data_IF_578424227362
#
_entry.id   IF_578424227362
#
_cell.length_a   1.000
_cell.length_b   1.000
_cell.length_c   1.000
_cell.angle_alpha   90.00
_cell.angle_beta   90.00
_cell.angle_gamma   90.00
#
_symmetry.space_group_name_H-M   'P 1'
#
loop_
_entity.id
_entity.type
_entity.pdbx_description
1 polymer ?
#
# COMPACT_ATOMS: atom_id res chain seq x y z
N UNK A 1 5.19 -4.26 -7.08
CA UNK A 1 4.09 -3.12 -6.47
C UNK A 1 4.17 -2.36 -7.34
N UNK A 2 3.34 -1.61 -8.11
CA UNK A 2 3.46 -0.44 -8.95
C UNK A 2 2.15 0.74 -8.05
N UNK A 3 3.05 1.35 -8.11
CA UNK A 3 2.27 2.88 -7.43
C UNK A 3 1.15 2.94 -8.08
N UNK A 4 -0.23 3.24 -7.42
CA UNK A 4 -1.58 3.58 -7.70
C UNK A 4 -1.74 5.29 -8.50
N UNK A 5 -0.74 5.87 -7.87
CA UNK A 5 -0.61 7.34 -8.64
C UNK A 5 -0.41 7.72 -10.03
N UNK A 6 1.08 7.49 -9.81
CA UNK A 6 1.71 7.25 -11.13
C UNK A 6 2.64 6.25 -11.72
N UNK A 7 2.30 5.11 -11.27
CA UNK A 7 2.46 3.66 -11.81
C UNK A 7 4.42 3.26 -11.87
N UNK A 8 4.62 3.74 -11.22
CA UNK A 8 6.10 3.89 -10.94
C UNK A 8 6.41 2.60 -10.28
N UNK A 9 7.47 1.59 -10.47
CA UNK A 9 7.82 0.22 -9.39
C UNK A 9 8.46 0.98 -8.61
N UNK A 10 8.72 1.90 -8.31
CA UNK A 10 10.02 2.44 -7.24
C UNK A 10 9.44 2.88 -6.13
N UNK A 11 8.58 1.64 -5.70
CA UNK A 11 7.74 2.05 -4.10
C UNK A 11 8.87 1.11 -2.78
N UNK A 12 8.39 1.87 -1.81
CA UNK A 12 9.38 1.55 -0.61
C UNK A 12 8.07 1.01 0.29
N UNK A 13 8.65 -0.67 1.26
CA UNK A 13 7.42 -0.75 1.98
C UNK A 13 7.95 -0.46 3.37
N UNK A 14 7.26 0.72 3.78
CA UNK A 14 7.49 1.77 5.40
C UNK A 14 7.07 0.85 6.73
N UNK A 15 6.01 -0.22 6.40
CA UNK A 15 5.93 -1.00 7.59
C UNK A 15 4.48 -1.61 7.05
N UNK A 16 3.94 -2.85 8.36
CA UNK A 16 2.93 -3.68 7.71
C UNK A 16 2.78 -4.28 9.27
N UNK A 17 1.06 -4.81 8.83
CA UNK A 17 0.54 -4.99 10.25
C UNK A 17 -0.92 -6.11 9.44
N UNK A 18 -1.39 -6.88 10.45
CA UNK A 18 -2.36 -8.10 11.00
C UNK A 18 -3.37 -7.25 11.10
N UNK A 19 -4.25 -7.23 10.68
CA UNK A 19 -5.82 -7.04 10.81
C UNK A 19 -6.69 -8.49 10.90
N UNK A 20 -6.40 -9.20 11.91
CA UNK A 20 -7.10 -10.80 12.40
C UNK A 20 -8.73 -10.40 12.01
N UNK A 21 -9.29 -9.44 12.89
CA UNK A 21 -10.76 -9.11 12.80
C UNK A 21 -11.11 -9.18 11.39
N UNK A 22 -10.56 -8.67 10.65
CA UNK A 22 -11.16 -8.84 9.06
C UNK A 22 -10.34 -9.60 7.89
N UNK A 23 -8.85 -10.38 8.71
CA UNK A 23 -8.62 -11.03 7.93
C UNK A 23 -7.77 -10.81 6.87
N UNK A 24 -7.20 -9.71 7.20
CA UNK A 24 -6.18 -8.71 5.92
C UNK A 24 -4.80 -8.63 6.65
N UNK A 25 -3.93 -8.57 5.87
CA UNK A 25 -2.47 -8.21 5.66
C UNK A 25 -2.10 -7.17 4.99
N UNK A 26 -2.13 -5.98 5.77
CA UNK A 26 -1.93 -4.63 5.46
C UNK A 26 0.01 -4.38 5.46
N UNK A 27 -0.10 -3.52 4.42
CA UNK A 27 1.07 -3.03 4.31
C UNK A 27 1.17 -1.70 3.64
N UNK A 28 1.92 -0.71 4.39
CA UNK A 28 2.27 0.54 4.24
C UNK A 28 3.24 0.91 3.33
N UNK A 29 2.92 1.50 1.77
CA UNK A 29 3.83 1.71 1.22
C UNK A 29 4.37 3.53 0.76
N UNK A 30 5.05 3.52 0.33
CA UNK A 30 5.93 4.81 -0.05
C UNK A 30 5.99 5.24 -1.76
N UNK A 31 5.83 5.89 -2.70
CA UNK A 31 6.00 5.82 -3.97
C UNK A 31 7.40 6.65 -3.78
N UNK A 32 8.41 6.60 -4.05
CA UNK A 32 9.37 7.23 -4.12
C UNK A 32 10.08 8.24 -5.49
N UNK A 33 8.68 7.64 -5.98
CA UNK A 33 9.25 8.39 -7.52
C UNK A 33 8.14 9.76 -7.67
N UNK A 34 7.07 9.90 -6.64
CA UNK A 34 5.43 11.30 -6.91
C UNK A 34 5.69 11.37 -5.34
N UNK A 35 5.85 10.75 -3.91
CA UNK A 35 5.69 10.80 -3.01
C UNK A 35 4.86 10.40 -2.47
N UNK A 36 3.86 9.67 -3.18
CA UNK A 36 2.11 9.22 -2.53
C UNK A 36 2.62 8.45 -1.99
N UNK A 37 1.40 8.41 -1.21
CA UNK A 37 1.51 7.28 0.50
C UNK A 37 0.33 5.79 -0.03
N UNK A 38 0.19 4.47 0.06
CA UNK A 38 -0.92 3.97 -0.23
C UNK A 38 -0.82 2.74 0.76
N UNK A 39 -1.53 1.83 0.90
CA UNK A 39 -1.77 1.11 1.72
C UNK A 39 -1.90 -0.50 1.06
N UNK A 40 -1.75 -1.80 0.87
CA UNK A 40 -2.14 -2.72 0.04
C UNK A 40 -2.42 -3.91 1.27
N UNK A 41 -3.53 -4.38 0.77
CA UNK A 41 -4.23 -5.48 1.77
C UNK A 41 -4.42 -6.56 0.89
N UNK A 42 -4.23 -7.32 1.70
CA UNK A 42 -4.24 -8.63 1.32
C UNK A 42 -4.60 -9.98 2.10
N UNK A 43 -5.88 -10.63 1.66
CA UNK A 43 -6.75 -11.42 2.51
C UNK A 43 -7.21 -12.51 1.64
N UNK A 44 -7.96 -13.47 2.66
CA UNK A 44 -8.30 -14.62 1.80
C UNK A 44 -9.25 -14.34 0.59
N UNK A 45 -8.12 -14.47 -0.55
CA UNK A 45 -9.40 -14.47 -1.77
C UNK A 45 -9.95 -12.80 -2.30
N UNK A 46 -8.85 -11.99 -1.49
CA UNK A 46 -9.34 -10.64 -1.47
C UNK A 46 -7.86 -9.87 -1.70
N UNK A 47 -7.73 -9.01 -2.88
CA UNK A 47 -6.24 -7.91 -2.62
C UNK A 47 -6.83 -6.55 -3.28
N UNK A 48 -6.56 -5.49 -2.61
CA UNK A 48 -6.62 -4.02 -3.50
C UNK A 48 -5.75 -3.23 -2.43
N UNK A 49 -5.74 -1.92 -2.93
CA UNK A 49 -5.08 -1.23 -2.58
C UNK A 49 -5.97 0.16 -2.70
N UNK A 50 -5.42 1.11 -1.08
CA UNK A 50 -6.47 2.17 -1.05
C UNK A 50 -4.99 2.75 -0.77
N UNK A 51 -5.20 4.31 -1.56
CA UNK A 51 -4.84 5.53 -1.70
C UNK A 51 -4.58 6.57 -0.36
N UNK A 52 -3.39 6.60 0.66
CA UNK A 52 -3.77 7.19 1.32
C UNK A 52 -3.14 8.57 1.45
N UNK A 53 -2.69 9.29 0.05
CA UNK A 53 -2.31 10.63 -0.16
C UNK A 53 -0.93 11.05 -0.59
N UNK A 54 -0.69 11.88 -0.52
CA UNK A 54 0.60 12.56 -0.85
C UNK A 54 0.68 13.08 0.27
N UNK A 55 2.64 12.64 0.85
CA UNK A 55 3.32 13.48 1.71
C UNK A 55 3.68 15.02 1.41
N UNK A 56 3.00 15.27 2.00
CA UNK A 56 3.89 17.08 2.10
C UNK A 56 4.82 17.41 3.04
#
# INVERSE_FOLDING_TARGET
MKCPYCGSPNVEKMKEWDMPKRGYHVTHYICRNCGGRFNHYVGRGSEFVLRVGFKR
#
